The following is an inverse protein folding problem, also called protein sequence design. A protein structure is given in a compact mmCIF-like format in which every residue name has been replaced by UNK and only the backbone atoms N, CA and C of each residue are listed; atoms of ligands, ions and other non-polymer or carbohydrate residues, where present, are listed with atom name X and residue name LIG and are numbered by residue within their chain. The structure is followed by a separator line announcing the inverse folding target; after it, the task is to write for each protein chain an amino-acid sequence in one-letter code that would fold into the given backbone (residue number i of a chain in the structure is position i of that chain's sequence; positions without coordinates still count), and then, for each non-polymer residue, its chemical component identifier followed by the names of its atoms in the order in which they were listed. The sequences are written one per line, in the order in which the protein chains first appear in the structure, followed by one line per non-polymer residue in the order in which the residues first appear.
data_IF_786673702552
#
_entry.id   IF_786673702552
#
_cell.length_a   1.000
_cell.length_b   1.000
_cell.length_c   1.000
_cell.angle_alpha   90.00
_cell.angle_beta   90.00
_cell.angle_gamma   90.00
#
_symmetry.space_group_name_H-M   'P 1'
#
loop_
_entity.id
_entity.type
_entity.pdbx_description
1 polymer ?
#
# COMPACT_ATOMS: atom_id res chain seq x y z
N UNK A 1 8.52 13.82 7.33
CA UNK A 1 9.61 12.98 7.33
C UNK A 1 9.63 12.06 8.67
N UNK A 2 8.75 12.95 9.43
CA UNK A 2 9.11 11.90 11.14
C UNK A 2 8.34 10.47 11.04
N UNK A 3 7.54 10.12 9.52
CA UNK A 3 6.89 8.93 9.76
C UNK A 3 7.81 8.16 8.91
N UNK A 4 8.42 7.97 8.33
CA UNK A 4 9.92 7.47 7.36
C UNK A 4 10.26 6.70 8.29
N UNK A 5 10.74 7.67 9.10
CA UNK A 5 12.03 7.25 10.35
C UNK A 5 11.91 6.06 11.05
N UNK A 6 10.33 6.25 11.63
CA UNK A 6 9.63 5.32 12.39
C UNK A 6 9.74 3.87 11.53
N UNK A 7 9.14 4.01 10.52
CA UNK A 7 9.15 2.87 9.80
C UNK A 7 10.31 1.74 9.43
N UNK A 8 11.92 2.62 9.35
CA UNK A 8 12.49 2.13 9.11
C UNK A 8 13.37 1.34 10.49
N UNK A 9 13.33 2.25 11.80
CA UNK A 9 13.23 1.14 12.89
C UNK A 9 12.63 0.16 13.33
N UNK A 10 11.40 0.49 13.07
CA UNK A 10 10.56 -0.73 13.43
C UNK A 10 10.72 -2.06 12.51
N UNK A 11 10.78 -1.63 11.43
CA UNK A 11 11.60 -2.73 10.10
C UNK A 11 12.54 -3.51 10.42
N UNK A 12 13.77 -2.40 10.99
CA UNK A 12 15.26 -3.37 11.59
C UNK A 12 14.75 -4.10 13.04
N UNK A 13 14.04 -3.80 13.82
CA UNK A 13 13.62 -4.52 14.86
C UNK A 13 12.99 -5.52 15.04
N UNK A 14 11.98 -5.84 13.87
CA UNK A 14 11.20 -6.98 13.13
C UNK A 14 12.35 -7.56 12.78
N UNK A 15 13.19 -7.46 12.18
CA UNK A 15 13.69 -8.00 11.20
C UNK A 15 14.75 -9.07 11.96
N UNK A 16 15.36 -8.45 12.97
CA UNK A 16 15.89 -8.54 14.46
C UNK A 16 15.16 -9.97 15.10
N UNK A 17 13.83 -9.97 15.21
CA UNK A 17 12.82 -10.95 15.99
C UNK A 17 12.82 -12.04 15.06
N UNK A 18 12.52 -12.21 13.72
CA UNK A 18 12.13 -12.90 12.54
C UNK A 18 13.45 -13.71 12.28
N UNK A 19 14.51 -13.00 12.25
CA UNK A 19 15.42 -13.48 11.44
C UNK A 19 15.53 -13.45 10.09
N UNK A 20 14.72 -12.31 9.27
CA UNK A 20 14.78 -12.18 8.00
C UNK A 20 14.79 -11.45 7.54
N UNK A 21 14.63 -10.56 6.58
CA UNK A 21 14.84 -9.36 6.26
C UNK A 21 12.86 -8.60 6.18
N UNK A 22 12.30 -8.04 7.02
CA UNK A 22 11.30 -7.44 6.96
C UNK A 22 11.05 -5.66 6.35
N UNK A 23 10.60 -5.43 5.04
CA UNK A 23 9.90 -4.65 5.17
C UNK A 23 8.56 -3.45 5.70
N UNK A 24 8.72 -2.68 5.98
CA UNK A 24 7.28 -1.99 6.86
C UNK A 24 7.39 -0.42 5.61
N UNK A 25 5.59 -0.72 5.08
CA UNK A 25 5.20 0.39 4.28
C UNK A 25 4.00 1.04 4.94
N UNK A 26 3.61 2.37 5.06
CA UNK A 26 2.08 2.46 5.80
C UNK A 26 1.70 2.92 4.12
N UNK A 27 0.06 2.46 4.03
CA UNK A 27 -0.72 2.57 3.19
C UNK A 27 -1.27 4.09 3.44
N UNK A 28 -1.10 4.48 2.07
CA UNK A 28 -1.82 5.85 2.06
C UNK A 28 -2.44 6.17 0.75
N UNK A 29 -3.32 7.14 0.32
CA UNK A 29 -3.22 7.61 -1.18
C UNK A 29 -2.09 8.18 -1.79
N UNK A 30 -1.15 8.42 -1.16
CA UNK A 30 0.03 9.06 -1.65
C UNK A 30 0.99 7.88 -2.02
N UNK A 31 0.48 6.67 -1.56
CA UNK A 31 1.54 5.60 -2.33
C UNK A 31 0.41 4.77 -3.41
N UNK A 32 -0.62 4.97 -3.91
CA UNK A 32 -1.61 4.75 -4.52
C UNK A 32 -1.21 2.98 -4.79
N UNK A 33 -0.25 2.92 -5.60
CA UNK A 33 0.04 1.47 -6.48
C UNK A 33 0.84 0.44 -5.17
N UNK A 34 1.22 0.89 -4.52
CA UNK A 34 1.26 0.16 -3.04
C UNK A 34 0.47 -0.10 -1.99
N UNK A 35 -0.22 1.02 -2.02
CA UNK A 35 -1.80 0.74 -1.42
C UNK A 35 -2.38 0.23 -2.04
N UNK A 36 -2.48 -0.18 -3.36
CA UNK A 36 -3.52 -0.68 -4.36
C UNK A 36 -2.99 -2.27 -4.30
N UNK A 37 -1.42 -2.39 -4.18
CA UNK A 37 -1.45 -4.23 -4.24
C UNK A 37 -1.04 -4.59 -2.93
N UNK A 38 -0.69 -3.86 -1.96
CA UNK A 38 -1.18 -4.28 -0.64
C UNK A 38 -2.81 -5.13 0.04
N UNK A 39 -3.71 -3.77 -0.71
CA UNK A 39 -5.06 -4.25 -0.20
C UNK A 39 -5.61 -5.49 -0.97
N UNK A 40 -5.36 -5.45 -2.18
CA UNK A 40 -5.59 -6.89 -2.65
C UNK A 40 -4.99 -8.13 -2.72
N UNK A 41 -3.64 -8.10 -2.28
CA UNK A 41 -3.05 -9.89 -2.19
C UNK A 41 -2.28 -9.83 -0.43
N UNK A 42 -2.49 -8.60 0.59
CA UNK A 42 -2.55 -9.36 1.25
C UNK A 42 -3.29 -10.05 2.32
N UNK A 43 -2.62 -10.76 3.62
CA UNK A 43 -3.43 -11.26 4.07
C UNK A 43 -2.85 -10.43 5.91
N UNK A 44 -4.61 -9.89 6.20
CA UNK A 44 -4.68 -9.44 7.42
C UNK A 44 -4.64 -9.66 8.51
N UNK A 45 -3.13 -9.57 9.47
CA UNK A 45 -2.57 -10.38 10.64
C UNK A 45 -3.27 -9.38 11.48
N UNK A 46 -3.64 -8.23 11.40
CA UNK A 46 -4.38 -7.79 12.76
C UNK A 46 -5.37 -6.14 12.08
N UNK A 47 -6.75 -6.21 13.27
CA UNK A 47 -7.16 -5.24 12.78
C UNK A 47 -7.76 -4.23 14.01
N UNK A 48 -7.52 -3.29 14.38
CA UNK A 48 -8.47 -3.06 16.13
C UNK A 48 -9.87 -2.47 15.56
N UNK A 49 -10.38 -1.72 13.92
CA UNK A 49 -11.49 -0.67 13.58
C UNK A 49 -11.64 -1.82 12.26
N UNK A 50 -12.48 -2.50 12.64
CA UNK A 50 -13.05 -2.91 10.92
C UNK A 50 -13.68 -2.06 9.74
N UNK A 51 -14.42 -0.85 10.48
CA UNK A 51 -14.83 -0.18 9.79
C UNK A 51 -14.03 1.21 8.86
N UNK A 52 -12.78 1.23 9.82
CA UNK A 52 -12.22 1.81 9.47
C UNK A 52 -10.99 1.53 8.57
N UNK A 53 -10.98 0.21 8.53
CA UNK A 53 -9.99 -0.84 7.71
C UNK A 53 -10.53 -0.49 6.01
N UNK A 54 -12.54 -0.69 6.24
CA UNK A 54 -12.92 -1.68 4.76
C UNK A 54 -13.18 0.21 4.38
N UNK A 55 -13.03 1.22 5.15
CA UNK A 55 -13.33 2.60 4.65
C UNK A 55 -11.78 3.01 3.86
N UNK A 56 -10.68 2.47 4.35
CA UNK A 56 -9.38 2.74 3.66
C UNK A 56 -9.63 1.93 2.09
N UNK A 57 -9.78 0.90 2.44
CA UNK A 57 -9.85 -0.08 1.07
C UNK A 57 -10.64 -0.01 0.29
N UNK A 58 -12.02 0.75 0.51
CA UNK A 58 -12.84 1.18 -0.66
C UNK A 58 -12.59 2.48 -1.10
N UNK A 59 -11.42 3.75 -0.03
CA UNK A 59 -10.77 4.75 -0.76
C UNK A 59 -9.83 4.25 -1.94
N UNK A 60 -9.16 3.39 -1.31
CA UNK A 60 -7.52 2.87 -2.26
C UNK A 60 -8.04 2.42 -3.53
N UNK A 61 -9.51 1.60 -3.58
CA UNK A 61 -9.77 0.93 -4.88
C UNK A 61 -10.48 1.88 -5.67
N UNK A 62 -11.54 3.09 -5.04
CA UNK A 62 -11.79 4.57 -6.32
C UNK A 62 -10.63 5.02 -6.66
N UNK A 63 -9.93 5.17 -6.16
CA UNK A 63 -8.68 6.26 -6.56
C UNK A 63 -8.25 5.34 -7.08
N UNK A 64 -7.78 4.33 -7.28
CA UNK A 64 -7.16 3.57 -8.50
C UNK A 64 -8.07 3.06 -9.70
N UNK A 65 -8.99 3.10 -9.43
CA UNK A 65 -9.83 3.33 -10.49
C UNK A 65 -9.93 4.30 -11.39
N UNK A 66 -10.43 5.42 -10.75
CA UNK A 66 -9.75 6.91 -11.35
C UNK A 66 -8.45 7.20 -11.79
N UNK A 67 -7.36 6.70 -11.25
CA UNK A 67 -6.33 6.72 -11.92
C UNK A 67 -5.91 5.80 -12.96
N UNK A 68 -6.51 4.15 -13.06
CA UNK A 68 -6.55 3.93 -14.61
C UNK A 68 -7.35 4.15 -15.61
N UNK A 69 -8.30 5.08 -15.40
CA UNK A 69 -9.49 5.84 -16.67
C UNK A 69 -8.48 6.97 -16.87
N UNK A 70 -7.64 7.58 -15.84
CA UNK A 70 -6.55 8.96 -16.10
C UNK A 70 -5.56 8.48 -17.01
N UNK A 71 -5.61 6.99 -16.69
CA UNK A 71 -3.91 6.76 -17.33
C UNK A 71 -4.06 5.52 -18.54
N UNK A 72 -5.16 5.48 -18.98
CA UNK A 72 -6.01 4.69 -20.46
C UNK A 72 -5.23 5.14 -21.50
N UNK A 73 -5.69 6.47 -21.67
CA UNK A 73 -4.84 7.50 -22.92
C UNK A 73 -3.26 6.98 -22.86
N UNK A 74 -2.18 6.87 -22.20
CA UNK A 74 -1.50 6.61 -21.73
C UNK A 74 -0.44 5.20 -22.13
N UNK A 75 -1.55 4.47 -21.25
CA UNK A 75 -1.13 2.93 -21.49
C UNK A 75 -1.62 2.42 -22.84
N UNK A 76 -2.63 3.48 -22.98
CA UNK A 76 -3.07 2.33 -24.85
C UNK A 76 -1.58 3.41 -26.11
N UNK A 77 -1.24 4.24 -25.74
CA UNK A 77 -0.15 5.08 -26.59
C UNK A 77 1.20 4.32 -26.24
N UNK A 78 1.75 3.72 -24.87
CA UNK A 78 2.79 3.27 -24.38
C UNK A 78 2.98 2.13 -23.79
N UNK A 79 2.05 1.34 -23.46
CA UNK A 79 1.69 0.15 -23.36
C UNK A 79 2.09 -1.01 -24.38
N UNK A 80 3.25 -1.13 -24.35
CA UNK A 80 4.34 -2.25 -25.08
C UNK A 80 3.72 -3.89 -24.74
N UNK A 81 2.83 -3.50 -26.06
CA UNK A 81 2.30 -4.93 -26.25
C UNK A 81 3.36 -6.56 -26.09
#
# INVERSE_FOLDING_TARGET
MARLSACAHSSAVLSGVVGRQVDIGVISPRNLVYAMQAVSMAQLLFCRNAVEKDQIIMRVYSLYAKLREDRAEVEQAYGYR
#
